data_IF_996488214886
#
_entry.id   IF_996488214886
#
_cell.length_a   1.000
_cell.length_b   1.000
_cell.length_c   1.000
_cell.angle_alpha   90.00
_cell.angle_beta   90.00
_cell.angle_gamma   90.00
#
_symmetry.space_group_name_H-M   'P 1'
#
loop_
_entity.id
_entity.type
_entity.pdbx_description
1 polymer ?
#
# COMPACT_ATOMS: atom_id res chain seq x y z
N UNK A 1 0.82 -17.06 -13.80
CA UNK A 1 1.61 -16.17 -12.70
C UNK A 1 2.03 -16.63 -11.21
N UNK A 2 2.52 -17.11 -11.04
CA UNK A 2 2.52 -17.12 -9.39
C UNK A 2 3.01 -16.13 -8.20
N UNK A 3 1.78 -16.11 -7.29
CA UNK A 3 1.30 -15.15 -6.13
C UNK A 3 2.95 -15.51 -5.39
N UNK A 4 3.75 -14.41 -5.27
CA UNK A 4 4.82 -14.44 -4.00
C UNK A 4 4.25 -14.17 -2.31
N UNK A 5 3.34 -14.65 -1.54
CA UNK A 5 2.91 -13.90 -0.23
C UNK A 5 4.37 -13.50 0.14
N UNK A 6 3.94 -13.01 0.92
CA UNK A 6 4.72 -12.35 2.09
C UNK A 6 5.28 -13.37 3.33
N UNK A 7 6.28 -13.50 3.81
CA UNK A 7 6.96 -14.76 4.75
C UNK A 7 6.57 -13.74 6.05
N UNK A 8 6.21 -14.32 7.03
CA UNK A 8 5.32 -14.33 8.46
C UNK A 8 6.12 -13.37 9.27
N UNK A 9 7.16 -13.74 9.07
CA UNK A 9 8.09 -12.36 9.96
C UNK A 9 8.87 -11.86 8.60
N UNK A 10 8.80 -10.40 8.96
CA UNK A 10 8.78 -9.04 7.53
C UNK A 10 8.78 -8.46 8.14
N UNK A 11 9.94 -7.55 7.69
CA UNK A 11 9.95 -6.02 8.38
C UNK A 11 8.58 -5.19 7.77
N UNK A 12 7.82 -4.72 8.69
CA UNK A 12 6.79 -3.65 8.49
C UNK A 12 7.13 -2.26 9.34
N UNK A 13 6.43 -1.33 8.70
CA UNK A 13 6.37 0.13 8.93
C UNK A 13 5.33 0.67 8.78
N UNK A 14 4.93 1.51 9.77
CA UNK A 14 3.27 2.40 9.62
C UNK A 14 4.18 3.70 9.49
N UNK A 15 3.41 4.58 8.77
CA UNK A 15 3.17 6.20 8.72
C UNK A 15 2.05 6.57 8.21
N UNK A 16 1.80 7.94 9.28
CA UNK A 16 0.56 8.62 8.73
C UNK A 16 0.70 9.79 7.82
N UNK A 17 -0.20 10.01 6.86
CA UNK A 17 -0.08 10.82 5.76
C UNK A 17 -1.33 11.50 5.81
N UNK A 18 -1.55 13.04 4.85
CA UNK A 18 -3.15 13.84 5.07
C UNK A 18 -2.89 13.61 3.32
N UNK A 19 -3.90 12.98 2.73
CA UNK A 19 -5.15 13.52 1.40
C UNK A 19 -6.42 13.98 1.47
N UNK A 20 -6.48 15.33 0.60
CA UNK A 20 -7.80 15.72 0.44
C UNK A 20 -8.30 16.17 2.37
N UNK A 21 -7.68 16.52 3.16
CA UNK A 21 -8.05 17.10 4.52
C UNK A 21 -8.01 16.02 5.37
N UNK A 22 -8.16 14.39 4.93
CA UNK A 22 -8.25 13.32 6.04
C UNK A 22 -6.96 12.76 6.36
N UNK A 23 -6.67 12.30 7.15
CA UNK A 23 -5.34 11.66 7.77
C UNK A 23 -5.59 9.97 7.72
N UNK A 24 -5.02 9.49 6.78
CA UNK A 24 -4.65 8.51 6.69
C UNK A 24 -3.48 7.47 7.37
N UNK A 25 -3.59 6.23 7.41
CA UNK A 25 -2.58 5.44 8.25
C UNK A 25 -2.02 4.27 7.15
N UNK A 26 -1.27 4.85 6.95
CA UNK A 26 -0.47 3.54 5.80
C UNK A 26 0.14 2.35 6.77
N UNK A 27 0.12 0.83 6.49
CA UNK A 27 1.60 -0.07 7.07
C UNK A 27 1.83 -1.07 5.56
N UNK A 28 3.20 -0.67 5.68
CA UNK A 28 3.92 -1.29 4.49
C UNK A 28 4.72 -2.40 5.14
N UNK A 29 4.98 -3.70 3.82
CA UNK A 29 6.17 -4.67 4.44
C UNK A 29 6.98 -4.83 3.34
N UNK A 30 7.95 -5.39 3.79
CA UNK A 30 9.27 -5.41 2.36
C UNK A 30 9.94 -7.31 2.51
N UNK A 31 9.71 -7.51 1.63
CA UNK A 31 10.46 -8.62 1.25
C UNK A 31 11.73 -9.31 2.02
N UNK A 32 12.72 -10.08 2.39
CA UNK A 32 14.00 -10.07 2.64
C UNK A 32 15.25 -9.05 1.87
N UNK A 33 14.48 -9.19 0.50
CA UNK A 33 15.47 -8.79 -0.54
C UNK A 33 15.32 -7.14 -0.52
N UNK A 34 14.43 -6.84 0.28
CA UNK A 34 13.92 -5.07 0.65
C UNK A 34 12.75 -4.79 -0.30
N UNK A 35 12.56 -5.59 -1.01
CA UNK A 35 11.20 -5.09 -2.46
C UNK A 35 10.15 -4.92 -1.46
N UNK A 36 9.06 -4.34 -1.69
CA UNK A 36 8.27 -3.58 -1.12
C UNK A 36 7.28 -5.28 -1.20
N UNK A 37 6.14 -5.33 -0.61
CA UNK A 37 5.52 -6.59 -0.60
C UNK A 37 3.84 -6.70 -0.33
N UNK A 38 3.93 -5.39 -0.08
CA UNK A 38 2.24 -4.93 0.72
C UNK A 38 2.35 -4.00 1.28
N UNK A 39 0.78 -3.30 1.03
CA UNK A 39 0.77 -2.05 1.80
C UNK A 39 -0.73 -2.14 1.80
N UNK A 40 -0.85 -1.10 3.19
CA UNK A 40 -2.37 -0.80 3.49
C UNK A 40 -2.77 0.35 3.88
N UNK A 41 -3.77 0.82 3.73
CA UNK A 41 -4.85 1.84 4.36
C UNK A 41 -5.96 1.83 4.97
N UNK A 42 -5.65 2.67 6.13
CA UNK A 42 -7.10 2.98 6.94
C UNK A 42 -7.31 4.64 7.01
N UNK A 43 -8.32 4.95 7.37
CA UNK A 43 -8.76 6.62 6.90
C UNK A 43 -10.17 6.46 7.61
N UNK A 44 -10.42 7.35 8.61
CA UNK A 44 -11.82 8.19 9.29
C UNK A 44 -12.50 6.97 10.26
N UNK A 45 -14.04 7.03 9.73
CA UNK A 45 -14.66 5.93 9.73
C UNK A 45 -14.94 5.14 9.65
N UNK A 46 -15.42 3.73 10.29
CA UNK A 46 -15.34 2.26 9.82
C UNK A 46 -16.65 2.13 8.71
N UNK A 47 -16.34 1.42 8.16
CA UNK A 47 -17.45 1.38 6.75
C UNK A 47 -17.90 2.31 6.34
N UNK A 48 -17.16 3.23 6.28
CA UNK A 48 -17.19 4.49 5.18
C UNK A 48 -16.73 4.39 3.65
N UNK A 49 -17.25 4.73 2.25
CA UNK A 49 -17.26 4.96 1.44
C UNK A 49 -15.47 4.91 0.93
N UNK A 50 -15.28 5.76 1.79
CA UNK A 50 -13.84 6.47 1.74
C UNK A 50 -12.91 5.19 2.02
N UNK A 51 -13.05 5.14 3.15
CA UNK A 51 -12.35 3.89 3.47
C UNK A 51 -12.11 2.55 3.16
N UNK A 52 -13.65 2.04 2.60
CA UNK A 52 -13.44 0.95 1.45
C UNK A 52 -13.03 1.03 0.21
N UNK A 53 -12.95 2.37 -0.05
CA UNK A 53 -12.30 2.44 -1.71
C UNK A 53 -10.77 2.66 -1.08
N UNK A 54 -10.35 3.17 -0.02
CA UNK A 54 -8.73 2.81 0.43
C UNK A 54 -8.25 1.22 1.00
N UNK A 55 -9.03 0.60 1.44
CA UNK A 55 -8.86 -0.46 1.75
C UNK A 55 -8.79 -1.34 0.26
N UNK A 56 -9.77 -1.54 -0.56
CA UNK A 56 -9.85 -1.79 -1.87
C UNK A 56 -8.65 -1.67 -2.97
N UNK A 57 -8.06 -0.57 -2.34
CA UNK A 57 -6.85 0.49 -3.51
C UNK A 57 -5.62 -0.34 -2.68
N UNK A 58 -5.80 -0.05 -2.00
CA UNK A 58 -4.44 -0.77 -1.16
C UNK A 58 -4.05 -2.48 -1.66
N UNK A 59 -5.31 -3.18 -1.06
CA UNK A 59 -5.37 -4.89 -1.06
C UNK A 59 -4.73 -4.84 -2.92
N UNK A 60 -5.69 -4.31 -4.12
CA UNK A 60 -5.17 -4.15 -5.53
C UNK A 60 -3.61 -3.83 -5.97
N UNK A 61 -3.03 -3.50 -4.78
CA UNK A 61 -1.46 -2.35 -5.09
C UNK A 61 -0.81 -3.99 -4.34
N UNK A 62 -1.50 -4.46 -3.19
CA UNK A 62 -0.40 -5.38 -2.80
C UNK A 62 -0.48 -6.78 -3.30
N UNK A 63 -1.62 -7.10 -3.97
CA UNK A 63 -1.64 -7.89 -4.79
C UNK A 63 -0.73 -8.09 -6.35
N UNK A 64 -0.54 -6.74 -6.99
CA UNK A 64 0.09 -6.33 -8.01
C UNK A 64 1.68 -6.59 -7.50
N UNK A 65 2.07 -6.42 -6.14
CA UNK A 65 3.54 -6.44 -5.78
C UNK A 65 3.75 -7.61 -5.62
N UNK A 66 2.98 -8.77 -5.07
CA UNK A 66 3.12 -10.06 -4.55
C UNK A 66 3.27 -10.70 -5.82
N UNK A 67 2.57 -10.53 -7.49
CA UNK A 67 2.57 -10.57 -8.33
C UNK A 67 4.21 -9.73 -9.41
N UNK A 68 4.77 -9.30 -8.62
CA UNK A 68 6.01 -8.89 -9.28
C UNK A 68 6.15 -7.45 -10.35
N UNK A 69 4.84 -7.17 -10.00
CA UNK A 69 4.62 -5.74 -10.46
C UNK A 69 5.52 -4.55 -10.10
N UNK A 70 6.33 -3.68 -10.53
CA UNK A 70 6.74 -3.20 -9.71
C UNK A 70 6.12 -1.84 -9.29
N UNK A 71 6.90 -0.86 -8.43
CA UNK A 71 6.14 -0.07 -7.54
C UNK A 71 5.92 1.42 -8.25
N UNK A 72 6.89 1.32 -9.44
CA UNK A 72 7.03 2.60 -10.55
C UNK A 72 5.32 2.43 -10.79
N UNK A 73 5.60 1.34 -11.72
CA UNK A 73 4.93 0.81 -13.00
C UNK A 73 3.60 0.90 -12.01
N UNK A 74 3.00 0.66 -10.78
CA UNK A 74 1.91 0.70 -10.04
C UNK A 74 1.57 2.06 -9.85
N UNK A 75 2.25 3.17 -9.28
CA UNK A 75 2.34 4.36 -9.38
C UNK A 75 2.14 5.41 -10.76
N UNK A 76 2.45 4.88 -11.97
CA UNK A 76 2.06 5.20 -13.08
C UNK A 76 0.59 5.20 -13.46
N UNK A 77 -0.04 4.28 -12.88
CA UNK A 77 -1.54 3.42 -13.42
C UNK A 77 -2.47 4.04 -12.26
N UNK A 78 -1.99 4.10 -10.78
CA UNK A 78 -3.17 4.49 -9.84
C UNK A 78 -2.79 6.06 -9.27
N UNK A 79 -4.07 6.67 -8.73
CA UNK A 79 -4.18 8.00 -8.37
C UNK A 79 -4.79 8.03 -6.88
N UNK A 80 -4.76 9.20 -6.02
CA UNK A 80 -5.43 9.07 -4.84
C UNK A 80 -4.54 8.98 -3.73
N UNK A 81 -5.10 8.94 -2.56
CA UNK A 81 -4.33 8.49 -1.16
C UNK A 81 -3.67 7.25 -1.39
N UNK A 82 -3.88 5.97 -2.41
CA UNK A 82 -3.25 4.78 -2.52
C UNK A 82 -1.55 5.30 -3.65
N UNK A 83 -1.50 6.53 -4.07
CA UNK A 83 -0.31 6.71 -4.58
C UNK A 83 0.62 7.46 -3.82
N UNK A 84 0.12 8.20 -3.17
CA UNK A 84 0.67 9.27 -2.02
C UNK A 84 1.05 8.32 -0.99
N UNK A 85 0.49 7.16 -0.76
CA UNK A 85 1.27 6.15 0.64
C UNK A 85 2.02 5.10 -0.59
N UNK A 86 2.17 4.67 -1.58
CA UNK A 86 3.00 4.07 -2.36
C UNK A 86 4.52 4.90 -2.52
N UNK A 87 4.29 6.09 -3.22
CA UNK A 87 5.44 7.26 -2.95
C UNK A 87 6.04 7.16 -1.80
N UNK A 88 5.77 7.46 -0.81
CA UNK A 88 5.98 7.38 1.05
C UNK A 88 6.87 6.16 0.90
N UNK A 89 6.11 4.55 0.68
CA UNK A 89 6.36 3.23 1.23
C UNK A 89 7.75 3.25 -0.30
N UNK A 90 7.81 3.58 -0.90
CA UNK A 90 8.66 3.44 -1.82
C UNK A 90 10.33 4.22 -1.46
N UNK A 91 10.38 5.21 -1.18
CA UNK A 91 11.02 6.07 -0.67
C UNK A 91 12.08 5.26 0.74
N UNK A 92 13.37 5.79 0.62
CA UNK A 92 14.23 5.02 1.62
C UNK A 92 13.98 5.43 3.41
#
# INVERSE_FOLDING_TARGET
MTRKPPPYKRRCFAFNFTHEGHLYRASASRYPDGRLAEIFLDVGKFNSPLQQNAETAAVLVSLLLQHGVDADTILHSVRGPIATALEMAVAP
#
